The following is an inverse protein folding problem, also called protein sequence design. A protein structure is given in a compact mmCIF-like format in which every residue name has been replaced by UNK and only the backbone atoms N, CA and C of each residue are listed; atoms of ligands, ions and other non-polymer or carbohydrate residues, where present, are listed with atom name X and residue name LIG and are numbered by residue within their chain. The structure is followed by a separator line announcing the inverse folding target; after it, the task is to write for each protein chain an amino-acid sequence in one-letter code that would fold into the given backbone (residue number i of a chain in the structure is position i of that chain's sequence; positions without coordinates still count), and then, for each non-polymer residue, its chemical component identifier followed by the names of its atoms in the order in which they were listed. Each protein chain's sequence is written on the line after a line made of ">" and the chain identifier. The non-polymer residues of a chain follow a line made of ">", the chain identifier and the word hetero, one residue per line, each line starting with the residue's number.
data_IF_788318700384
#
_entry.id   IF_788318700384
#
_cell.length_a   1.000
_cell.length_b   1.000
_cell.length_c   1.000
_cell.angle_alpha   90.00
_cell.angle_beta   90.00
_cell.angle_gamma   90.00
#
_symmetry.space_group_name_H-M   'P 1'
#
loop_
_entity.id
_entity.type
_entity.pdbx_description
1 polymer ?
#
# COMPACT_ATOMS: atom_id res chain seq x y z
N UNK A 1 1.04 8.10 24.52
CA UNK A 1 0.42 7.92 23.11
C UNK A 1 0.91 7.07 22.66
N UNK A 2 -0.40 6.27 22.29
CA UNK A 2 -0.02 5.42 21.28
C UNK A 2 -0.04 5.90 20.05
N UNK A 3 0.98 4.74 19.66
CA UNK A 3 0.96 5.33 18.01
C UNK A 3 0.44 4.46 16.87
N UNK A 4 -0.07 3.56 17.46
CA UNK A 4 -1.18 2.68 16.75
C UNK A 4 -2.30 3.33 16.38
N UNK A 5 -2.60 3.70 15.01
CA UNK A 5 -4.03 4.30 14.99
C UNK A 5 -5.62 3.23 14.92
N UNK A 6 -5.12 1.66 14.75
CA UNK A 6 -6.08 1.02 15.11
C UNK A 6 -6.36 0.45 16.49
N UNK A 7 -5.17 0.57 17.99
CA UNK A 7 -5.92 0.64 18.71
C UNK A 7 -6.12 1.45 20.33
N UNK A 8 -7.18 2.20 20.04
CA UNK A 8 -7.63 3.82 20.62
C UNK A 8 -8.30 3.37 21.69
N UNK A 9 -8.14 2.35 21.92
CA UNK A 9 -9.24 1.80 23.52
C UNK A 9 -8.05 1.27 24.90
N UNK A 10 -7.93 1.78 25.83
CA UNK A 10 -7.31 1.20 26.95
C UNK A 10 -7.80 0.12 27.54
N UNK A 11 -7.25 -0.99 27.47
CA UNK A 11 -7.66 -2.22 28.32
C UNK A 11 -8.89 -2.35 29.45
N UNK A 12 -8.93 -1.85 29.92
CA UNK A 12 -10.41 -0.97 31.08
C UNK A 12 -11.59 -0.49 30.99
N UNK A 13 -11.51 -0.13 29.08
CA UNK A 13 -12.84 -0.07 28.14
C UNK A 13 -13.18 -1.35 27.72
N UNK A 14 -12.53 -2.43 28.12
CA UNK A 14 -13.20 -3.45 27.17
C UNK A 14 -14.79 -4.13 27.99
N UNK A 15 -14.77 -4.09 29.03
CA UNK A 15 -15.91 -4.17 29.43
C UNK A 15 -17.20 -3.45 28.52
N UNK A 16 -17.10 -1.73 28.87
CA UNK A 16 -18.21 -0.92 28.63
C UNK A 16 -18.47 -1.12 26.74
N UNK A 17 -17.29 -1.17 25.92
CA UNK A 17 -16.69 -1.33 24.83
C UNK A 17 -18.00 -2.71 24.17
N UNK A 18 -17.84 -3.59 24.76
CA UNK A 18 -18.55 -5.11 24.88
C UNK A 18 -20.00 -4.72 24.68
N UNK A 19 -20.19 -4.32 26.29
CA UNK A 19 -21.46 -3.87 26.52
C UNK A 19 -22.43 -2.84 25.24
N UNK A 20 -21.70 -2.40 24.91
CA UNK A 20 -22.37 -1.08 23.55
C UNK A 20 -22.74 -2.02 22.69
N UNK A 21 -21.40 -3.00 21.99
CA UNK A 21 -21.86 -3.48 20.84
C UNK A 21 -22.85 -4.95 21.21
N UNK A 22 -22.81 -5.54 22.36
CA UNK A 22 -24.03 -6.01 22.65
C UNK A 22 -25.52 -5.04 22.17
N UNK A 23 -25.36 -4.36 22.83
CA UNK A 23 -26.64 -3.46 22.77
C UNK A 23 -26.90 -2.98 21.41
N UNK A 24 -26.06 -2.67 20.45
CA UNK A 24 -25.97 -2.07 19.14
C UNK A 24 -25.69 -0.87 19.70
N UNK A 25 -25.01 -0.01 20.81
CA UNK A 25 -24.48 1.42 20.84
C UNK A 25 -23.33 2.05 20.50
N UNK A 26 -22.28 0.38 19.97
CA UNK A 26 -20.93 0.54 19.82
C UNK A 26 -21.02 1.41 18.05
N UNK A 27 -19.83 2.20 18.37
CA UNK A 27 -19.59 3.63 17.00
C UNK A 27 -18.73 2.54 15.82
N UNK A 28 -18.80 2.80 15.20
CA UNK A 28 -17.93 1.33 13.96
C UNK A 28 -17.79 2.34 12.76
N UNK A 29 -16.10 2.63 12.88
CA UNK A 29 -15.48 2.93 11.81
C UNK A 29 -14.92 2.13 10.50
N UNK A 30 -15.74 2.67 9.12
CA UNK A 30 -15.11 2.13 8.29
C UNK A 30 -13.72 2.50 7.42
N UNK A 31 -12.86 1.37 7.35
CA UNK A 31 -11.31 1.72 6.96
C UNK A 31 -11.11 1.42 5.30
N UNK A 32 -10.30 2.26 4.89
CA UNK A 32 -10.28 1.95 3.48
C UNK A 32 -9.06 0.94 2.95
N UNK A 33 -9.43 -0.04 2.27
CA UNK A 33 -8.43 -1.17 1.93
C UNK A 33 -7.62 -1.18 0.52
N UNK A 34 -6.62 -1.66 0.48
CA UNK A 34 -5.98 -1.55 -0.79
C UNK A 34 -6.29 -3.08 -1.21
N UNK A 35 -6.31 -3.21 -2.56
CA UNK A 35 -6.59 -4.31 -3.12
C UNK A 35 -5.75 -3.98 -4.15
N UNK A 36 -5.09 -5.51 -4.10
CA UNK A 36 -4.19 -6.22 -5.51
C UNK A 36 -4.87 -7.29 -5.89
N UNK A 37 -4.26 -7.27 -7.71
CA UNK A 37 -5.29 -7.82 -8.55
C UNK A 37 -4.56 -8.84 -9.57
N UNK A 38 -4.22 -9.81 -9.78
CA UNK A 38 -3.84 -10.58 -10.68
C UNK A 38 -4.79 -10.62 -12.10
N UNK A 39 -4.30 -10.84 -13.31
CA UNK A 39 -5.11 -11.20 -14.26
C UNK A 39 -5.68 -12.47 -13.93
N UNK A 40 -5.10 -13.44 -13.44
CA UNK A 40 -5.82 -14.81 -13.25
C UNK A 40 -6.64 -14.87 -12.47
N UNK A 41 -7.22 -13.82 -11.86
CA UNK A 41 -8.18 -13.18 -10.40
C UNK A 41 -7.74 -13.74 -9.26
N UNK A 42 -6.59 -13.87 -8.94
CA UNK A 42 -5.73 -13.89 -7.55
C UNK A 42 -6.05 -12.60 -7.16
N UNK A 43 -6.21 -12.37 -5.52
CA UNK A 43 -6.31 -10.88 -4.95
C UNK A 43 -6.06 -11.01 -3.42
N UNK A 44 -5.28 -9.85 -3.03
CA UNK A 44 -4.89 -9.32 -1.92
C UNK A 44 -5.17 -8.28 -1.70
N UNK A 45 -5.71 -8.34 -0.12
CA UNK A 45 -6.18 -7.11 0.28
C UNK A 45 -5.29 -6.50 2.08
N UNK A 46 -5.28 -5.73 1.88
CA UNK A 46 -4.80 -4.84 2.96
C UNK A 46 -5.14 -4.01 3.52
N UNK A 47 -4.97 -3.53 4.98
CA UNK A 47 -5.59 -2.64 5.68
C UNK A 47 -4.22 -1.54 5.89
N UNK A 48 -3.23 -1.89 5.63
CA UNK A 48 -2.27 -0.95 5.16
C UNK A 48 -1.35 -0.60 4.01
N UNK A 49 -0.54 -1.63 3.62
CA UNK A 49 -0.40 -1.62 2.49
C UNK A 49 -0.19 -3.05 1.54
N UNK A 50 0.04 -2.68 0.54
CA UNK A 50 0.51 -4.09 -0.68
C UNK A 50 1.95 -3.22 -1.20
N UNK A 51 2.81 -4.31 -1.26
CA UNK A 51 4.08 -4.01 -1.58
C UNK A 51 4.12 -5.39 -2.72
N UNK A 52 4.44 -4.79 -4.00
CA UNK A 52 5.45 -5.23 -5.23
C UNK A 52 6.15 -5.25 -5.74
N UNK A 53 7.35 -6.26 -5.99
CA UNK A 53 8.75 -6.54 -6.30
C UNK A 53 9.40 -7.66 -6.47
N UNK A 54 10.22 -7.95 -6.26
CA UNK A 54 11.38 -9.05 -6.56
C UNK A 54 11.77 -10.21 -5.11
N UNK A 55 10.95 -11.02 -5.21
CA UNK A 55 11.16 -12.48 -3.71
C UNK A 55 12.19 -12.07 -2.89
N UNK A 56 13.43 -11.36 -3.56
CA UNK A 56 14.66 -11.34 -2.96
C UNK A 56 15.46 -10.13 -3.00
N UNK A 57 16.93 -9.90 -2.26
CA UNK A 57 17.82 -8.61 -2.58
C UNK A 57 17.54 -8.45 -4.29
N UNK A 58 17.02 -8.31 -4.81
CA UNK A 58 17.54 -8.08 -6.91
C UNK A 58 16.15 -6.98 -6.77
N UNK A 59 16.73 -6.35 -8.15
CA UNK A 59 15.84 -5.50 -8.84
C UNK A 59 14.54 -6.00 -9.15
N UNK A 60 13.62 -5.37 -8.68
CA UNK A 60 11.99 -5.18 -9.31
C UNK A 60 12.15 -4.95 -10.86
N UNK A 61 11.94 -5.24 -11.78
CA UNK A 61 11.32 -4.59 -13.40
C UNK A 61 9.81 -4.71 -13.75
N UNK A 62 9.49 -3.43 -14.06
CA UNK A 62 8.14 -3.41 -14.13
C UNK A 62 8.34 -2.37 -14.85
N UNK A 63 6.56 -2.46 -15.70
CA UNK A 63 6.21 -1.31 -15.99
C UNK A 63 4.99 -0.44 -15.20
N UNK A 64 5.32 0.83 -15.24
CA UNK A 64 4.38 1.39 -14.24
C UNK A 64 3.10 2.12 -15.56
N UNK A 65 1.82 1.76 -15.06
CA UNK A 65 1.01 2.44 -15.68
C UNK A 65 0.13 3.38 -15.11
N UNK A 66 -0.16 4.95 -15.23
CA UNK A 66 -0.23 5.73 -14.05
C UNK A 66 -1.36 7.24 -14.83
N UNK A 67 -1.93 7.74 -14.57
CA UNK A 67 -2.42 8.98 -15.23
C UNK A 67 -2.11 9.21 -16.42
N UNK A 68 -2.72 7.82 -17.30
CA UNK A 68 -2.07 7.69 -18.92
C UNK A 68 -1.11 8.17 -19.25
N UNK A 69 0.34 8.24 -18.16
CA UNK A 69 1.65 7.67 -18.68
C UNK A 69 1.86 6.25 -18.48
N UNK A 70 2.82 5.77 -18.96
CA UNK A 70 3.97 4.23 -18.81
C UNK A 70 5.41 4.98 -18.84
N UNK A 71 6.05 4.39 -17.76
CA UNK A 71 7.23 4.60 -17.24
C UNK A 71 8.02 2.99 -17.02
N UNK A 72 9.26 2.76 -17.97
CA UNK A 72 10.38 1.35 -17.43
C UNK A 72 10.43 1.62 -16.09
N UNK A 73 10.53 1.00 -15.05
CA UNK A 73 11.04 1.19 -13.95
C UNK A 73 12.22 -0.54 -13.45
N UNK A 74 13.43 0.04 -13.20
CA UNK A 74 14.13 -1.02 -12.14
C UNK A 74 13.95 0.00 -11.04
N UNK A 75 13.65 -0.78 -9.35
CA UNK A 75 13.96 -0.24 -8.52
C UNK A 75 13.79 -1.47 -7.10
N UNK A 76 13.55 -0.99 -5.91
CA UNK A 76 13.44 -1.95 -4.54
C UNK A 76 12.08 -2.17 -4.78
N UNK A 77 11.32 -2.43 -5.57
CA UNK A 77 9.84 -2.48 -5.37
C UNK A 77 8.80 -1.13 -5.43
N UNK A 78 7.62 -1.15 -5.13
CA UNK A 78 7.06 -0.06 -4.66
C UNK A 78 5.65 -0.94 -4.04
N UNK A 79 5.23 0.16 -3.39
CA UNK A 79 4.03 0.05 -2.27
C UNK A 79 2.63 0.86 -2.72
N UNK A 80 1.54 0.35 -2.44
CA UNK A 80 0.00 1.01 -2.40
C UNK A 80 -0.39 0.78 -0.78
N UNK A 81 -0.19 2.18 -0.42
CA UNK A 81 -0.85 2.51 0.54
C UNK A 81 -2.57 2.95 1.15
N UNK A 82 -2.85 2.65 1.96
CA UNK A 82 -4.68 3.30 2.39
C UNK A 82 -4.13 4.58 3.94
N UNK A 83 -5.18 5.32 3.63
CA UNK A 83 -5.34 5.92 4.71
C UNK A 83 -4.44 5.41 6.30
N UNK A 84 -5.00 4.13 6.74
CA UNK A 84 -4.40 3.85 8.02
C UNK A 84 -3.13 2.73 7.94
N UNK A 85 -2.57 2.39 6.49
CA UNK A 85 -0.95 3.02 6.01
C UNK A 85 -0.30 4.02 6.06
N UNK A 86 -0.65 5.14 5.95
CA UNK A 86 -0.33 5.98 5.49
C UNK A 86 0.89 6.82 7.00
N UNK A 87 0.50 5.95 8.41
CA UNK A 87 1.45 6.05 9.27
C UNK A 87 2.59 5.16 9.51
N UNK A 88 2.36 4.16 8.70
CA UNK A 88 3.25 3.02 9.01
C UNK A 88 4.58 3.28 7.30
N UNK A 89 5.06 1.92 6.76
CA UNK A 89 5.74 2.32 5.79
C UNK A 89 5.93 3.58 4.92
N UNK A 90 4.48 4.16 4.02
CA UNK A 90 4.13 5.09 3.89
C UNK A 90 5.11 5.90 4.60
N UNK A 91 4.38 6.29 6.12
CA UNK A 91 5.47 7.43 6.32
C UNK A 91 6.84 7.87 6.24
N UNK A 92 7.29 6.46 6.93
CA UNK A 92 9.16 6.37 6.48
C UNK A 92 9.65 6.75 5.26
N UNK A 93 8.81 6.64 4.09
CA UNK A 93 8.95 6.82 2.64
C UNK A 93 8.55 8.57 2.29
N UNK A 94 8.08 8.72 2.96
CA UNK A 94 7.31 10.48 2.76
C UNK A 94 8.45 11.56 3.41
N UNK A 95 8.44 11.04 4.67
CA UNK A 95 9.79 11.80 5.27
C UNK A 95 11.43 11.53 4.96
N UNK A 96 11.57 10.57 4.18
CA UNK A 96 12.72 10.43 3.96
C UNK A 96 13.20 11.41 2.57
N UNK A 97 11.72 11.53 1.68
CA UNK A 97 12.05 11.83 0.56
C UNK A 97 11.48 13.09 0.30
N UNK A 98 11.04 13.69 1.76
CA UNK A 98 10.36 14.97 2.03
C UNK A 98 8.84 15.33 1.22
N UNK A 99 7.95 14.39 1.17
CA UNK A 99 6.95 14.77 0.34
C UNK A 99 6.15 15.24 1.25
N UNK A 100 5.77 16.24 0.82
CA UNK A 100 5.14 17.55 1.58
C UNK A 100 3.25 17.27 1.31
N UNK A 101 2.88 16.08 0.56
CA UNK A 101 1.46 16.19 0.16
C UNK A 101 0.76 15.78 1.37
N UNK A 102 -0.65 15.59 1.00
CA UNK A 102 -1.39 15.34 2.47
C UNK A 102 -1.58 13.70 2.79
N UNK A 103 -1.60 13.32 3.86
CA UNK A 103 -1.83 12.34 3.60
C UNK A 103 -3.73 11.81 3.59
N UNK A 104 -3.50 10.38 3.27
CA UNK A 104 -5.15 10.29 3.38
C UNK A 104 -5.68 9.81 4.79
N UNK A 105 -6.82 10.33 4.90
CA UNK A 105 -7.75 10.14 6.22
C UNK A 105 -7.75 8.46 6.18
N UNK A 106 -7.45 7.78 7.43
CA UNK A 106 -8.02 6.12 7.51
C UNK A 106 -9.15 6.19 6.73
N UNK A 107 -10.51 6.75 6.76
CA UNK A 107 -11.79 6.65 6.20
C UNK A 107 -11.96 6.80 4.82
N UNK A 108 -10.72 7.51 4.10
CA UNK A 108 -10.77 8.48 2.87
C UNK A 108 -10.45 6.95 1.68
N UNK A 109 -11.52 7.26 0.70
CA UNK A 109 -11.28 6.29 -0.52
C UNK A 109 -10.34 6.65 -1.71
N UNK A 110 -9.16 7.37 -0.81
CA UNK A 110 -7.60 6.79 -1.38
C UNK A 110 -7.01 6.57 -1.35
N UNK A 111 -5.81 6.18 -2.35
CA UNK A 111 -4.95 5.35 -1.94
C UNK A 111 -3.49 6.05 -2.18
N UNK A 112 -2.44 6.04 -1.55
CA UNK A 112 -1.06 6.65 -2.42
C UNK A 112 -0.09 5.58 -2.61
N UNK A 113 0.32 6.06 -3.90
CA UNK A 113 1.82 5.04 -4.18
C UNK A 113 2.66 5.07 -3.92
N UNK A 114 4.24 4.42 -3.90
CA UNK A 114 5.82 5.03 -3.66
C UNK A 114 6.25 4.06 -4.34
N UNK A 115 7.16 4.36 -5.66
CA UNK A 115 7.89 3.39 -5.98
C UNK A 115 9.22 3.80 -5.19
N UNK A 116 10.16 2.55 -4.52
CA UNK A 116 11.53 2.14 -3.65
C UNK A 116 12.71 2.42 -4.43
N UNK A 117 13.10 3.50 -3.74
CA UNK A 117 14.71 3.45 -4.49
C UNK A 117 14.93 3.43 -6.18
N UNK A 118 13.82 3.91 -6.93
CA UNK A 118 13.93 4.13 -8.27
C UNK A 118 15.62 3.98 -8.97
N UNK A 119 15.69 3.65 -9.77
CA UNK A 119 17.35 3.24 -10.11
C UNK A 119 16.87 4.10 -11.73
N UNK A 120 17.58 5.59 -11.67
CA UNK A 120 18.13 5.84 -13.58
C UNK A 120 18.88 5.48 -14.00
N UNK A 121 18.20 5.18 -15.64
CA UNK A 121 19.39 4.61 -16.34
C UNK A 121 18.89 4.66 -17.79
N UNK A 122 19.93 4.38 -18.23
CA UNK A 122 19.51 4.67 -20.16
C UNK A 122 17.76 4.07 -20.59
N UNK A 123 17.72 2.83 -19.63
CA UNK A 123 16.45 2.46 -19.91
C UNK A 123 15.53 2.09 -19.04
N UNK A 124 15.35 2.81 -18.01
CA UNK A 124 14.39 3.21 -16.78
C UNK A 124 14.60 3.89 -16.38
N UNK A 125 13.02 5.11 -16.22
CA UNK A 125 12.85 6.43 -15.62
C UNK A 125 12.66 6.17 -14.00
N UNK A 126 12.52 7.51 -13.97
CA UNK A 126 12.15 7.70 -12.08
C UNK A 126 11.19 8.87 -12.42
N UNK A 127 10.71 9.44 -13.26
CA UNK A 127 9.32 10.16 -13.49
C UNK A 127 8.08 9.81 -12.77
N UNK A 128 7.95 8.75 -12.89
CA UNK A 128 6.54 8.01 -12.38
C UNK A 128 7.34 7.25 -11.00
N UNK A 129 7.21 7.94 -9.70
CA UNK A 129 7.82 7.51 -8.64
C UNK A 129 7.24 7.70 -7.65
N UNK A 130 6.37 8.02 -7.23
CA UNK A 130 5.17 8.03 -6.68
C UNK A 130 3.77 9.10 -6.76
N UNK A 131 2.50 8.76 -6.25
CA UNK A 131 1.27 9.40 -7.03
C UNK A 131 0.07 9.29 -5.54
N UNK A 132 -1.01 9.37 -6.14
CA UNK A 132 -2.17 9.04 -5.76
C UNK A 132 -3.22 8.49 -6.00
N UNK A 133 -4.19 7.41 -6.47
CA UNK A 133 -5.34 6.32 -6.82
C UNK A 133 -6.67 7.31 -6.37
N UNK A 134 -7.79 8.16 -6.74
CA UNK A 134 -8.99 8.49 -6.18
C UNK A 134 -9.92 7.13 -6.42
N UNK A 135 -10.94 7.14 -5.84
CA UNK A 135 -11.62 5.76 -6.02
C UNK A 135 -12.17 5.81 -7.36
N UNK A 136 -12.19 4.51 -7.83
CA UNK A 136 -12.41 4.12 -9.48
C UNK A 136 -11.05 3.92 -10.02
N UNK A 137 -9.86 4.71 -9.50
CA UNK A 137 -8.90 4.68 -10.70
C UNK A 137 -8.07 3.11 -9.96
N UNK A 138 -6.77 2.81 -10.89
CA UNK A 138 -6.11 1.65 -10.66
C UNK A 138 -4.73 2.17 -10.83
N UNK A 139 -3.54 1.71 -10.27
CA UNK A 139 -2.66 1.30 -10.63
C UNK A 139 -2.10 0.61 -11.55
N UNK A 140 -1.55 -0.26 -12.48
CA UNK A 140 -1.47 -0.97 -13.58
C UNK A 140 0.01 -1.18 -13.64
N UNK A 141 0.63 -2.62 -12.92
CA UNK A 141 1.73 -2.83 -13.04
C UNK A 141 2.45 -4.06 -14.13
N UNK A 142 2.69 -4.22 -14.92
CA UNK A 142 3.43 -4.96 -15.86
C UNK A 142 4.54 -5.72 -15.20
N UNK A 143 4.81 -6.82 -14.87
CA UNK A 143 5.76 -7.49 -14.59
C UNK A 143 6.97 -7.77 -15.58
N UNK A 144 8.10 -7.11 -15.39
CA UNK A 144 9.30 -8.00 -16.05
C UNK A 144 10.24 -8.23 -15.92
N UNK A 145 10.01 -9.09 -14.66
CA UNK A 145 10.45 -10.05 -14.10
C UNK A 145 10.16 -11.32 -14.64
N UNK A 146 11.11 -12.17 -14.86
CA UNK A 146 11.09 -13.07 -15.68
C UNK A 146 10.53 -14.54 -14.92
N UNK A 147 11.00 -14.48 -13.39
CA UNK A 147 10.60 -15.08 -11.66
C UNK A 147 10.50 -14.44 -10.62
N UNK A 148 10.46 -15.19 -9.84
CA UNK A 148 10.11 -14.58 -8.49
C UNK A 148 9.46 -12.90 -8.46
N UNK A 149 8.68 -12.34 -9.32
CA UNK A 149 7.29 -11.51 -9.02
C UNK A 149 6.59 -12.15 -7.56
N UNK A 150 6.50 -10.95 -6.73
CA UNK A 150 5.96 -11.18 -5.83
C UNK A 150 5.43 -10.24 -5.55
N UNK A 151 4.10 -10.00 -4.70
CA UNK A 151 3.02 -9.11 -3.91
C UNK A 151 2.58 -9.93 -2.59
N UNK A 152 2.62 -8.88 -1.43
CA UNK A 152 2.37 -9.38 -0.68
C UNK A 152 1.70 -8.32 0.48
N UNK A 153 0.74 -8.49 1.04
CA UNK A 153 -0.33 -7.27 1.90
C UNK A 153 0.40 -7.62 3.35
N UNK A 154 0.34 -6.18 4.15
CA UNK A 154 0.23 -5.97 5.31
C UNK A 154 1.73 -6.94 5.88
N UNK A 155 2.61 -6.77 4.92
CA UNK A 155 4.23 -6.89 5.44
C UNK A 155 3.90 -8.95 5.45
N UNK A 156 3.13 -9.24 5.38
CA UNK A 156 2.57 -10.73 5.81
C UNK A 156 3.32 -11.83 4.41
N UNK A 157 4.67 -12.04 4.63
CA UNK A 157 5.19 -12.30 3.11
C UNK A 157 4.97 -13.84 2.90
N UNK A 158 4.45 -14.94 3.93
CA UNK A 158 4.19 -16.13 3.48
C UNK A 158 3.14 -15.94 2.76
N UNK A 159 2.00 -15.07 2.63
CA UNK A 159 0.78 -15.03 1.88
C UNK A 159 0.85 -14.25 0.83
N UNK A 160 2.17 -14.35 0.23
CA UNK A 160 2.72 -13.84 -1.09
C UNK A 160 1.45 -14.13 -2.05
N UNK A 161 1.26 -13.81 -3.05
CA UNK A 161 1.09 -14.37 -4.85
C UNK A 161 2.51 -13.92 -5.76
N UNK A 162 2.80 -14.74 -6.72
CA UNK A 162 3.38 -14.91 -7.36
C UNK A 162 2.90 -14.39 -8.74
N UNK A 163 3.56 -14.10 -9.10
CA UNK A 163 3.29 -13.57 -11.02
C UNK A 163 4.63 -13.12 -11.59
#
# INVERSE_FOLDING_TARGET
>A
MNEGVLVRHAPQAAADLLADLVAGRARTEERTLVAARLDDGRRLLAVNEVYVGHRTHQSARYVIHAGGQRERHSSSGLICATGTGSTGWARSIRRQRAIEVPEPAPEERRLDWFVREPFPSVATGTSLEFGSLAEGERLVIDSLMGEDGVAFADGIEPDRIEF
#
